data_IF_155745276470
#
_entry.id   IF_155745276470
#
_cell.length_a   1.000
_cell.length_b   1.000
_cell.length_c   1.000
_cell.angle_alpha   90.00
_cell.angle_beta   90.00
_cell.angle_gamma   90.00
#
_symmetry.space_group_name_H-M   'P 1'
#
loop_
_entity.id
_entity.type
_entity.pdbx_description
1 polymer ?
#
# COMPACT_ATOMS: atom_id res chain seq x y z
N UNK A 1 81.79 -8.63 51.75
CA UNK A 1 82.80 -8.25 51.23
C UNK A 1 82.26 -7.68 49.93
N UNK A 2 82.29 -6.07 49.63
CA UNK A 2 81.42 -5.33 48.47
C UNK A 2 82.64 -6.09 47.31
N UNK A 3 82.13 -6.35 46.34
CA UNK A 3 82.58 -6.15 44.82
C UNK A 3 80.98 -5.44 43.87
N UNK A 4 81.76 -4.54 43.54
CA UNK A 4 80.79 -3.85 42.36
C UNK A 4 81.89 -4.13 41.43
N UNK A 5 80.94 -5.15 40.38
CA UNK A 5 81.17 -5.06 38.79
C UNK A 5 80.33 -4.11 38.15
N UNK A 6 80.63 -3.21 37.73
CA UNK A 6 79.89 -2.25 37.20
C UNK A 6 80.19 -2.26 35.32
N UNK A 7 78.94 -3.00 34.63
CA UNK A 7 78.74 -3.11 33.20
C UNK A 7 77.61 -2.10 32.69
N UNK A 8 78.32 -0.91 32.23
CA UNK A 8 78.38 0.40 31.38
C UNK A 8 76.81 -0.31 30.24
N UNK A 9 75.95 0.52 30.22
CA UNK A 9 74.40 0.18 29.27
C UNK A 9 74.65 0.57 28.28
N UNK A 10 74.76 0.59 26.92
CA UNK A 10 74.43 0.64 25.72
C UNK A 10 73.15 0.76 25.86
N UNK A 11 72.84 2.01 25.14
CA UNK A 11 71.04 2.46 25.06
C UNK A 11 71.41 1.60 23.59
N UNK A 12 70.69 0.15 23.24
CA UNK A 12 69.48 -0.54 22.40
C UNK A 12 68.81 0.36 21.76
N UNK A 13 69.31 1.34 20.92
CA UNK A 13 68.08 2.17 19.77
C UNK A 13 67.22 0.89 19.29
N UNK A 14 65.88 0.67 20.29
CA UNK A 14 65.06 -0.73 19.90
C UNK A 14 63.91 0.63 19.24
N UNK A 15 64.08 1.20 18.25
CA UNK A 15 63.17 1.69 17.34
C UNK A 15 61.77 0.67 17.15
N UNK A 16 60.34 1.28 18.24
CA UNK A 16 59.38 0.56 17.68
C UNK A 16 59.26 0.37 16.25
N UNK A 17 59.33 -1.03 15.49
CA UNK A 17 59.01 -1.10 14.48
C UNK A 17 57.16 -1.24 14.83
N UNK A 18 56.94 0.28 14.46
CA UNK A 18 55.02 0.45 14.08
C UNK A 18 54.82 -0.95 13.35
N UNK A 19 54.20 -1.68 14.15
CA UNK A 19 53.36 -2.86 13.12
C UNK A 19 52.17 -1.82 12.75
N UNK A 20 52.16 -1.47 11.45
CA UNK A 20 50.76 -0.68 10.96
C UNK A 20 49.61 -1.24 11.07
N UNK A 21 48.99 -1.81 12.24
CA UNK A 21 47.64 -1.77 12.38
C UNK A 21 46.30 -0.65 11.91
N UNK A 22 46.64 -0.51 10.89
CA UNK A 22 46.11 0.21 9.86
C UNK A 22 45.02 0.31 8.96
N UNK A 23 45.20 -1.30 8.52
CA UNK A 23 44.55 -1.75 7.47
C UNK A 23 43.59 -2.62 7.94
N UNK A 24 43.84 -3.54 9.14
CA UNK A 24 42.73 -4.26 9.79
C UNK A 24 41.10 -3.65 9.95
N UNK A 25 41.45 -2.82 10.90
CA UNK A 25 40.28 -1.70 11.35
C UNK A 25 39.60 -1.20 10.04
N UNK A 26 39.88 -0.36 8.98
CA UNK A 26 39.50 -0.15 7.88
C UNK A 26 38.75 -1.22 7.20
N UNK A 27 38.81 -2.97 6.74
CA UNK A 27 38.07 -3.61 6.51
C UNK A 27 37.23 -4.34 7.15
N UNK A 28 37.32 -4.32 8.76
CA UNK A 28 36.05 -4.09 9.43
C UNK A 28 35.23 -3.47 9.14
N UNK A 29 35.20 -1.91 9.47
CA UNK A 29 34.52 -1.06 9.04
C UNK A 29 33.57 -0.87 8.05
N UNK A 30 34.28 -1.72 7.16
CA UNK A 30 33.80 -1.88 5.52
C UNK A 30 32.98 -2.73 5.15
N UNK A 31 33.20 -3.83 5.85
CA UNK A 31 32.23 -5.24 6.02
C UNK A 31 31.23 -5.09 6.62
N UNK A 32 30.76 -4.12 8.08
CA UNK A 32 30.02 -3.54 8.81
C UNK A 32 29.33 -2.69 7.87
N UNK A 33 29.49 -1.71 7.02
CA UNK A 33 28.60 -1.04 6.38
C UNK A 33 28.12 -1.76 5.14
N UNK A 34 29.21 -2.79 4.35
CA UNK A 34 28.38 -3.55 3.55
C UNK A 34 27.22 -4.36 3.79
N UNK A 35 27.62 -5.00 5.46
CA UNK A 35 26.49 -5.58 5.84
C UNK A 35 25.10 -4.98 6.05
N UNK A 36 24.99 -3.45 6.43
CA UNK A 36 23.76 -3.10 7.00
C UNK A 36 23.58 -2.85 5.42
N UNK A 37 24.14 -2.35 4.17
CA UNK A 37 23.48 -1.65 2.82
C UNK A 37 22.85 -3.42 2.60
N UNK A 38 22.97 -4.55 2.64
CA UNK A 38 22.57 -5.53 2.02
C UNK A 38 21.14 -6.03 2.89
N UNK A 39 21.34 -6.19 4.41
CA UNK A 39 20.06 -6.16 5.42
C UNK A 39 19.14 -5.05 5.28
N UNK A 40 19.65 -4.01 4.54
CA UNK A 40 18.74 -2.86 4.30
C UNK A 40 18.17 -2.48 2.99
N UNK A 41 18.44 -3.61 2.31
CA UNK A 41 17.75 -4.08 0.84
C UNK A 41 17.52 -4.85 1.13
N UNK A 42 17.58 -6.17 1.87
CA UNK A 42 16.61 -7.21 2.17
C UNK A 42 15.30 -6.82 3.13
N UNK A 43 15.09 -6.12 3.79
CA UNK A 43 14.14 -5.70 4.63
C UNK A 43 13.23 -4.52 3.75
N UNK A 44 13.97 -4.18 3.04
CA UNK A 44 12.77 -3.52 2.12
C UNK A 44 11.83 -4.48 0.84
N UNK A 45 12.93 -5.74 0.99
CA UNK A 45 12.43 -6.88 -0.03
C UNK A 45 11.20 -7.37 0.47
N UNK A 46 11.43 -7.61 1.99
CA UNK A 46 10.36 -8.50 2.57
C UNK A 46 9.30 -7.55 2.99
N UNK A 47 9.54 -5.96 3.34
CA UNK A 47 8.45 -5.11 3.43
C UNK A 47 7.76 -5.10 2.19
N UNK A 48 8.07 -4.79 0.70
CA UNK A 48 7.34 -5.07 -0.32
C UNK A 48 7.02 -6.21 -1.14
N UNK A 49 7.07 -7.21 -0.31
CA UNK A 49 6.93 -8.74 -0.59
C UNK A 49 5.30 -8.24 0.36
N UNK A 50 5.65 -8.60 1.81
CA UNK A 50 4.98 -8.60 2.74
C UNK A 50 3.55 -7.28 2.95
N UNK A 51 3.98 -5.84 2.15
CA UNK A 51 2.58 -5.48 1.66
C UNK A 51 1.76 -5.56 0.48
N UNK A 52 2.50 -5.96 -0.48
CA UNK A 52 1.74 -6.54 -1.92
C UNK A 52 0.81 -7.30 -1.38
N UNK A 53 1.05 -8.46 -0.37
CA UNK A 53 0.48 -9.67 -0.07
C UNK A 53 -1.09 -8.94 0.69
N UNK A 54 -0.53 -8.05 1.55
CA UNK A 54 -1.73 -7.50 2.26
C UNK A 54 -2.51 -6.35 1.38
N UNK A 55 -1.92 -6.03 0.89
CA UNK A 55 -2.53 -4.73 -0.09
C UNK A 55 -3.83 -5.62 -1.11
N UNK A 56 -2.79 -6.87 -1.83
CA UNK A 56 -3.97 -7.63 -2.27
C UNK A 56 -4.90 -8.24 -1.47
N UNK A 57 -4.64 -8.58 0.05
CA UNK A 57 -6.06 -9.14 0.37
C UNK A 57 -6.84 -8.07 1.01
N UNK A 58 -6.18 -6.87 1.25
CA UNK A 58 -7.34 -5.85 2.51
C UNK A 58 -7.87 -5.00 1.47
N UNK A 59 -7.49 -4.60 -0.08
CA UNK A 59 -8.03 -4.12 -0.89
C UNK A 59 -9.88 -4.58 -1.55
N UNK A 60 -9.79 -5.73 -1.72
CA UNK A 60 -10.99 -5.79 -1.86
C UNK A 60 -11.74 -5.48 -1.32
N UNK A 61 -11.63 -6.56 0.39
CA UNK A 61 -12.27 -5.99 1.16
C UNK A 61 -12.97 -4.72 1.66
N UNK A 62 -11.97 -3.58 1.40
CA UNK A 62 -12.21 -2.17 1.64
C UNK A 62 -12.86 -1.43 0.86
N UNK A 63 -13.11 -2.35 -0.27
CA UNK A 63 -14.27 -1.50 -1.13
C UNK A 63 -15.55 -1.83 -1.17
N UNK A 64 -16.06 -2.46 -0.35
CA UNK A 64 -17.16 -3.27 -0.35
C UNK A 64 -17.95 -3.03 0.83
N UNK A 65 -17.10 -2.39 1.91
CA UNK A 65 -17.88 -1.65 2.90
C UNK A 65 -18.00 -0.12 2.65
N UNK A 66 -17.47 0.33 1.57
CA UNK A 66 -17.89 1.78 1.25
C UNK A 66 -18.51 1.35 -0.10
N UNK A 67 -18.69 0.29 -0.44
CA UNK A 67 -19.90 0.38 -1.52
C UNK A 67 -21.63 0.22 -0.81
N UNK A 68 -21.42 -0.84 0.22
CA UNK A 68 -22.22 -0.56 1.30
C UNK A 68 -23.03 0.71 1.91
N UNK A 69 -22.25 1.65 2.16
CA UNK A 69 -22.31 3.04 2.60
C UNK A 69 -22.76 3.48 1.38
N UNK A 70 -22.43 3.91 0.31
CA UNK A 70 -22.71 4.42 -0.78
C UNK A 70 -24.56 4.07 -0.95
N UNK A 71 -24.55 3.11 -0.58
CA UNK A 71 -26.18 2.79 -0.68
C UNK A 71 -26.73 3.08 0.92
N UNK A 72 -26.25 3.46 2.04
CA UNK A 72 -26.83 3.69 2.88
C UNK A 72 -26.69 5.19 2.66
N UNK A 73 -26.25 6.22 2.22
CA UNK A 73 -26.18 7.25 1.60
C UNK A 73 -27.37 7.65 0.82
N UNK A 74 -27.82 6.62 0.01
CA UNK A 74 -29.03 6.97 -1.20
C UNK A 74 -30.49 7.38 0.07
N UNK A 75 -30.67 6.30 1.49
CA UNK A 75 -31.39 6.40 2.14
C UNK A 75 -31.24 7.92 2.66
N UNK A 76 -30.53 8.58 2.98
CA UNK A 76 -30.45 9.67 3.50
C UNK A 76 -31.54 10.79 3.11
N UNK A 77 -32.06 11.97 3.77
CA UNK A 77 -32.99 12.81 3.64
C UNK A 77 -32.18 13.69 2.49
N UNK A 78 -30.99 14.30 2.77
CA UNK A 78 -30.45 15.32 2.02
C UNK A 78 -30.00 14.79 0.64
N UNK A 79 -30.47 15.55 0.17
CA UNK A 79 -30.08 15.12 -1.68
C UNK A 79 -28.57 15.46 -1.81
N UNK A 80 -27.41 16.06 -1.13
CA UNK A 80 -26.55 15.98 -1.51
C UNK A 80 -25.69 14.44 -1.00
N UNK A 81 -26.08 14.27 -0.03
CA UNK A 81 -26.05 12.83 0.12
C UNK A 81 -25.92 11.59 -0.92
N UNK A 82 -27.32 11.74 -1.28
CA UNK A 82 -27.85 10.54 -2.29
C UNK A 82 -27.10 10.84 -3.61
N UNK A 83 -26.49 12.09 -4.07
CA UNK A 83 -25.91 11.81 -5.32
C UNK A 83 -24.54 11.59 -5.27
N UNK A 84 -23.98 11.45 -3.75
CA UNK A 84 -22.30 11.48 -3.77
C UNK A 84 -22.30 9.91 -3.53
N UNK A 85 -23.56 8.70 -2.71
CA UNK A 85 -23.69 7.75 -2.91
C UNK A 85 -24.39 7.32 -4.57
N UNK A 86 -24.83 8.14 -4.71
CA UNK A 86 -24.66 7.41 -6.31
C UNK A 86 -23.80 7.50 -7.37
N UNK A 87 -23.02 8.72 -7.24
CA UNK A 87 -21.61 8.98 -7.87
C UNK A 87 -20.68 7.93 -7.47
N UNK A 88 -20.52 7.51 -6.34
CA UNK A 88 -19.48 6.54 -5.91
C UNK A 88 -20.52 5.05 -6.43
N UNK A 89 -21.51 4.42 -6.23
CA UNK A 89 -21.87 3.49 -6.84
C UNK A 89 -21.37 2.77 -8.14
N UNK A 90 -21.53 4.31 -8.96
CA UNK A 90 -21.00 4.32 -10.64
C UNK A 90 -19.59 3.90 -10.85
N UNK A 91 -18.88 4.84 -9.88
CA UNK A 91 -17.79 4.29 -9.51
C UNK A 91 -17.26 3.00 -9.33
N UNK A 92 -17.76 2.40 -8.48
CA UNK A 92 -17.87 1.01 -8.01
C UNK A 92 -17.93 -0.66 -9.44
N UNK A 93 -19.10 0.04 -9.72
CA UNK A 93 -19.47 -0.92 -11.19
C UNK A 93 -18.49 -0.98 -12.63
N UNK A 94 -17.39 -1.23 -12.14
CA UNK A 94 -16.14 -1.47 -13.26
C UNK A 94 -16.30 -2.95 -13.52
N UNK A 95 -16.36 -4.32 -12.61
CA UNK A 95 -16.65 -5.07 -13.42
C UNK A 95 -17.62 -6.29 -13.01
N UNK A 96 -18.10 -7.71 -13.68
CA UNK A 96 -19.66 -8.05 -13.30
C UNK A 96 -19.41 -8.51 -11.63
N UNK A 97 -18.61 -8.86 -11.20
CA UNK A 97 -18.53 -9.62 -9.73
C UNK A 97 -18.91 -8.00 -8.89
N UNK A 98 -18.35 -7.08 -8.89
CA UNK A 98 -18.64 -5.25 -8.18
C UNK A 98 -20.58 -5.07 -9.04
N UNK A 99 -20.62 -5.25 -10.03
CA UNK A 99 -21.70 -5.26 -10.98
C UNK A 99 -22.74 -6.27 -9.64
N UNK A 100 -22.82 -6.90 -9.92
CA UNK A 100 -23.67 -8.32 -9.13
C UNK A 100 -23.77 -7.95 -7.67
N UNK A 101 -22.63 -7.62 -7.28
CA UNK A 101 -22.59 -7.22 -5.51
C UNK A 101 -23.38 -5.92 -5.67
N UNK A 102 -23.17 -5.05 -6.10
CA UNK A 102 -24.06 -3.74 -5.56
C UNK A 102 -26.09 -3.85 -6.08
N UNK A 103 -26.42 -5.01 -6.90
CA UNK A 103 -27.41 -5.36 -7.07
C UNK A 103 -27.80 -6.15 -5.78
N UNK A 104 -27.03 -7.26 -5.06
CA UNK A 104 -27.00 -8.16 -3.62
C UNK A 104 -27.73 -7.10 -3.16
N UNK A 105 -26.98 -6.20 -2.61
CA UNK A 105 -26.51 -5.13 -1.47
C UNK A 105 -28.15 -4.48 -1.64
N UNK A 106 -28.69 -4.40 -2.72
CA UNK A 106 -30.15 -3.28 -3.04
C UNK A 106 -29.59 -2.27 -4.03
N UNK A 107 -28.61 -1.83 -3.89
CA UNK A 107 -28.18 -0.38 -4.54
C UNK A 107 -29.09 0.01 -6.00
N UNK A 108 -29.39 -1.15 -6.96
CA UNK A 108 -30.46 -0.71 -7.98
C UNK A 108 -31.52 -0.10 -7.33
N UNK A 109 -32.16 -0.95 -6.36
CA UNK A 109 -33.64 -0.54 -5.80
C UNK A 109 -33.47 1.28 -5.17
N UNK A 110 -31.96 1.36 -4.85
CA UNK A 110 -32.21 2.28 -3.73
C UNK A 110 -32.47 3.53 -4.81
N UNK A 111 -31.52 3.36 -6.18
CA UNK A 111 -31.17 4.07 -6.68
C UNK A 111 -32.53 4.43 -7.82
N UNK A 112 -33.43 3.21 -7.96
CA UNK A 112 -34.84 3.57 -8.29
C UNK A 112 -35.62 4.90 -7.65
N UNK A 113 -35.97 3.91 -6.12
CA UNK A 113 -36.54 4.86 -5.37
C UNK A 113 -35.90 6.52 -5.46
N UNK A 114 -34.49 6.43 -5.47
CA UNK A 114 -33.81 8.30 -5.66
C UNK A 114 -34.35 8.21 -7.21
N UNK A 115 -34.54 7.89 -8.19
CA UNK A 115 -35.04 8.62 -9.52
C UNK A 115 -36.24 8.91 -9.02
N UNK A 116 -37.46 8.05 -8.55
CA UNK A 116 -38.70 8.74 -8.10
C UNK A 116 -39.02 10.06 -7.65
N UNK A 117 -38.11 9.62 -6.31
CA UNK A 117 -38.39 10.63 -5.31
C UNK A 117 -37.36 11.82 -5.59
N UNK A 118 -36.27 11.74 -6.26
CA UNK A 118 -35.56 13.36 -6.52
C UNK A 118 -36.36 14.42 -7.17
N UNK A 119 -36.60 15.54 -6.50
CA UNK A 119 -37.42 16.47 -6.95
C UNK A 119 -36.00 17.14 -8.00
N UNK A 120 -34.47 17.24 -7.85
CA UNK A 120 -33.93 18.00 -8.79
C UNK A 120 -33.09 17.25 -9.80
N UNK A 121 -33.27 17.53 -10.75
CA UNK A 121 -31.79 16.90 -12.11
C UNK A 121 -30.87 16.59 -11.86
N UNK A 122 -30.52 17.07 -11.10
CA UNK A 122 -28.71 17.01 -10.78
C UNK A 122 -28.94 15.44 -9.99
N UNK A 123 -29.67 14.91 -9.00
CA UNK A 123 -29.52 13.92 -8.29
C UNK A 123 -30.05 12.92 -9.19
N UNK A 124 -31.24 12.91 -10.02
CA UNK A 124 -31.76 12.24 -11.15
C UNK A 124 -30.45 11.58 -11.72
N UNK A 125 -29.92 12.70 -12.73
CA UNK A 125 -29.14 12.49 -13.35
C UNK A 125 -27.74 11.81 -12.90
N UNK A 126 -27.25 11.91 -11.37
CA UNK A 126 -26.36 10.49 -10.72
C UNK A 126 -26.92 9.37 -10.95
N UNK A 127 -28.32 9.20 -10.42
CA UNK A 127 -28.77 7.85 -9.81
C UNK A 127 -28.81 7.07 -11.36
N UNK A 128 -29.55 8.39 -12.57
CA UNK A 128 -29.53 7.21 -13.66
C UNK A 128 -27.95 7.02 -14.24
N UNK A 129 -27.07 7.87 -14.19
CA UNK A 129 -25.40 7.40 -14.66
C UNK A 129 -24.95 5.78 -13.64
N UNK A 130 -25.59 5.99 -12.30
CA UNK A 130 -25.07 4.62 -12.12
C UNK A 130 -25.80 3.30 -12.10
N UNK A 131 -27.01 3.40 -12.47
CA UNK A 131 -27.84 2.48 -13.34
C UNK A 131 -27.37 2.27 -14.34
N UNK A 132 -26.95 3.42 -15.21
CA UNK A 132 -26.21 2.74 -16.38
C UNK A 132 -25.43 2.03 -16.43
N UNK A 133 -24.10 2.08 -15.15
CA UNK A 133 -22.73 1.97 -14.99
C UNK A 133 -23.00 0.27 -14.52
N UNK A 134 -24.40 0.03 -14.07
CA UNK A 134 -24.58 -1.23 -13.44
C UNK A 134 -25.23 -1.82 -14.43
N UNK A 135 -25.94 -1.74 -15.64
CA UNK A 135 -26.60 -2.08 -16.26
C UNK A 135 -25.54 -3.02 -17.46
N UNK A 136 -24.26 -2.53 -17.56
CA UNK A 136 -23.17 -2.88 -18.70
C UNK A 136 -23.12 -4.51 -18.69
N UNK A 137 -23.60 -5.19 -17.64
CA UNK A 137 -23.06 -6.59 -16.88
C UNK A 137 -23.41 -7.86 -18.11
N UNK A 138 -22.92 -7.34 -19.44
CA UNK A 138 -23.36 -8.36 -20.59
C UNK A 138 -22.92 -8.27 -21.62
N UNK A 139 -21.81 -7.28 -21.80
CA UNK A 139 -21.75 -6.35 -23.41
C UNK A 139 -19.85 -6.58 -23.51
N UNK A 140 -19.22 -6.59 -22.18
CA UNK A 140 -17.69 -6.39 -22.86
C UNK A 140 -17.33 -7.87 -22.70
N UNK A 141 -18.00 -8.90 -22.66
CA UNK A 141 -17.04 -10.29 -21.98
C UNK A 141 -17.23 -10.72 -23.41
N UNK A 142 -17.61 -10.35 -24.37
CA UNK A 142 -17.50 -11.46 -25.56
C UNK A 142 -17.12 -10.11 -27.12
N UNK A 143 -15.91 -8.95 -26.60
CA UNK A 143 -15.30 -8.14 -27.38
C UNK A 143 -13.83 -8.74 -27.45
N UNK A 144 -13.50 -9.66 -26.39
CA UNK A 144 -12.30 -9.82 -26.03
C UNK A 144 -11.69 -11.26 -26.55
N UNK A 145 -12.38 -11.90 -27.18
CA UNK A 145 -12.49 -13.59 -27.54
C UNK A 145 -12.83 -13.86 -29.13
N UNK A 146 -12.50 -12.54 -30.01
CA UNK A 146 -12.75 -12.55 -31.68
C UNK A 146 -11.33 -11.77 -32.04
#
# INVERSE_FOLDING_TARGET
MFMQYLWRRTPINSQPQRFSTSSFGRDEQSIEQEAERKVGWLLKLIFAGTATVIGYQIFPYMGDNLMQQSVSLLQVKDPLFKRMGASRLARFAIDDERRMKIVEIGGAQHLLNMLESARDDRTRKEALKALFAISKSGQDSNLSAN
#
